data_IF_892716225374
#
_entry.id   IF_892716225374
#
_cell.length_a   1.000
_cell.length_b   1.000
_cell.length_c   1.000
_cell.angle_alpha   90.00
_cell.angle_beta   90.00
_cell.angle_gamma   90.00
#
_symmetry.space_group_name_H-M   'P 1'
#
loop_
_entity.id
_entity.type
_entity.pdbx_description
1 polymer ?
#
# COMPACT_ATOMS: atom_id res chain seq x y z
N UNK A 1 -22.02 -13.46 -7.19
CA UNK A 1 -20.87 -12.67 -7.36
C UNK A 1 -19.32 -13.40 -7.07
N UNK A 2 -18.32 -13.12 -7.85
CA UNK A 2 -17.28 -14.13 -7.23
C UNK A 2 -17.01 -13.31 -5.71
N UNK A 3 -16.77 -13.88 -4.40
CA UNK A 3 -16.21 -13.79 -3.74
C UNK A 3 -14.69 -13.72 -3.58
N UNK A 4 -13.92 -12.36 -3.11
CA UNK A 4 -12.31 -12.35 -3.10
C UNK A 4 -11.84 -12.85 -1.55
N UNK A 5 -12.97 -12.87 -1.08
CA UNK A 5 -12.47 -13.49 0.61
C UNK A 5 -13.56 -13.99 0.95
N UNK A 6 -12.86 -14.66 2.01
CA UNK A 6 -13.29 -15.66 3.01
C UNK A 6 -14.69 -14.74 3.91
N UNK A 7 -15.53 -15.72 4.41
CA UNK A 7 -16.81 -14.91 4.91
C UNK A 7 -16.38 -14.09 6.05
N UNK A 8 -16.91 -12.76 6.75
CA UNK A 8 -16.44 -12.43 7.52
C UNK A 8 -16.74 -12.87 8.93
N UNK A 9 -16.02 -13.55 9.82
CA UNK A 9 -16.53 -14.04 10.90
C UNK A 9 -17.39 -13.24 12.08
N UNK A 10 -18.17 -13.79 12.95
CA UNK A 10 -18.50 -12.81 14.11
C UNK A 10 -17.22 -12.43 14.76
N UNK A 11 -16.67 -13.29 15.37
CA UNK A 11 -15.20 -12.96 16.19
C UNK A 11 -14.03 -12.61 15.43
N UNK A 12 -13.37 -11.63 16.28
CA UNK A 12 -12.26 -11.12 15.20
C UNK A 12 -10.94 -12.44 14.93
N UNK A 13 -10.78 -12.03 13.68
CA UNK A 13 -9.47 -12.85 12.79
C UNK A 13 -8.41 -12.23 12.66
N UNK A 14 -7.17 -11.72 13.20
CA UNK A 14 -6.14 -11.07 13.11
C UNK A 14 -5.57 -11.77 11.20
N UNK A 15 -5.53 -10.91 10.39
CA UNK A 15 -5.00 -11.94 9.28
C UNK A 15 -3.90 -11.39 8.75
N UNK A 16 -3.43 -11.19 7.85
CA UNK A 16 -2.20 -10.69 7.14
C UNK A 16 -0.95 -10.72 7.13
N UNK A 17 0.18 -10.36 7.05
CA UNK A 17 1.72 -11.04 6.51
C UNK A 17 1.98 -10.63 8.20
N UNK A 18 2.67 -11.60 8.80
CA UNK A 18 3.38 -12.04 9.97
C UNK A 18 4.80 -11.28 10.21
N UNK A 19 5.55 -10.68 8.89
CA UNK A 19 6.24 -9.62 9.06
C UNK A 19 6.56 -8.85 7.89
N UNK A 20 6.83 -7.38 8.23
CA UNK A 20 6.60 -6.32 7.32
C UNK A 20 8.27 -5.92 7.47
N UNK A 21 8.76 -5.19 6.39
CA UNK A 21 10.26 -4.91 5.94
C UNK A 21 10.15 -3.51 6.14
N UNK A 22 11.02 -2.61 6.52
CA UNK A 22 11.47 -1.44 6.70
C UNK A 22 12.60 -1.15 6.93
N UNK A 23 12.62 0.23 5.82
CA UNK A 23 14.50 1.04 5.94
C UNK A 23 14.32 1.38 7.53
N UNK A 24 15.67 1.52 8.30
CA UNK A 24 16.21 2.14 9.23
C UNK A 24 15.84 3.92 8.89
N UNK A 25 14.97 4.38 9.65
CA UNK A 25 14.08 5.71 9.50
C UNK A 25 13.38 6.00 8.75
N UNK A 26 12.92 5.07 8.13
CA UNK A 26 11.92 5.35 7.09
C UNK A 26 10.52 5.36 7.60
N UNK A 27 9.70 6.12 6.62
CA UNK A 27 7.95 6.06 7.15
C UNK A 27 7.55 5.11 6.88
N UNK A 28 6.67 4.38 8.25
CA UNK A 28 6.03 3.22 8.08
C UNK A 28 4.36 3.40 7.88
N UNK A 29 3.81 3.03 6.91
CA UNK A 29 2.26 2.79 7.00
C UNK A 29 1.67 1.23 6.77
N UNK A 30 1.41 0.53 7.93
CA UNK A 30 1.04 -0.69 7.85
C UNK A 30 -0.38 -0.72 8.48
N UNK A 31 -1.59 -1.07 7.56
CA UNK A 31 -2.64 -1.64 8.11
C UNK A 31 -2.70 -2.63 8.96
N UNK A 32 -3.17 -2.98 9.77
CA UNK A 32 -3.26 -4.34 10.19
C UNK A 32 -4.50 -5.25 10.16
N UNK A 33 -4.66 -6.19 9.04
CA UNK A 33 -5.53 -6.57 8.61
C UNK A 33 -6.72 -7.32 9.55
N UNK A 34 -7.89 -7.01 10.06
CA UNK A 34 -8.82 -7.83 11.10
C UNK A 34 -9.90 -7.39 10.55
N UNK A 35 -10.52 -9.02 10.68
CA UNK A 35 -12.07 -9.48 10.18
C UNK A 35 -12.41 -9.50 11.28
N UNK A 36 -14.06 -9.35 11.10
CA UNK A 36 -14.90 -9.62 12.31
C UNK A 36 -16.16 -8.63 12.61
N UNK A 37 -17.01 -9.05 13.54
CA UNK A 37 -18.42 -8.02 13.86
C UNK A 37 -17.77 -6.74 14.31
N UNK A 38 -18.46 -5.66 13.79
CA UNK A 38 -17.85 -4.31 14.38
C UNK A 38 -18.58 -4.00 15.20
N UNK A 39 -18.84 -3.11 16.48
CA UNK A 39 -17.71 -2.39 16.79
C UNK A 39 -16.41 -3.47 17.62
N UNK A 40 -15.27 -3.61 17.28
CA UNK A 40 -13.92 -3.53 17.59
C UNK A 40 -13.03 -3.30 18.23
N UNK A 41 -12.42 -3.63 18.96
CA UNK A 41 -11.13 -2.57 19.73
C UNK A 41 -10.06 -3.98 18.98
N UNK A 42 -9.25 -3.25 18.32
CA UNK A 42 -7.78 -3.40 18.11
C UNK A 42 -6.49 -2.59 19.03
N UNK A 43 -5.71 -3.49 19.26
CA UNK A 43 -4.55 -3.03 20.46
C UNK A 43 -3.29 -3.53 19.61
N UNK A 44 -2.17 -2.79 19.96
CA UNK A 44 -0.80 -3.34 19.58
C UNK A 44 0.07 -2.64 21.19
N UNK A 45 0.92 -4.41 21.35
CA UNK A 45 1.81 -4.04 22.88
C UNK A 45 2.72 -4.20 22.28
N UNK A 46 4.02 -3.21 22.31
CA UNK A 46 5.55 -3.42 21.94
C UNK A 46 5.94 -2.74 20.84
N UNK A 47 5.04 -1.50 20.39
CA UNK A 47 4.96 -1.00 19.40
C UNK A 47 6.70 -0.52 19.62
N UNK A 48 7.49 -0.15 18.78
CA UNK A 48 8.82 0.83 18.68
C UNK A 48 8.49 1.87 18.83
N UNK A 49 9.31 3.00 19.60
CA UNK A 49 9.35 3.98 19.64
C UNK A 49 9.04 4.84 18.15
N UNK A 50 8.85 5.95 17.91
CA UNK A 50 8.23 6.20 16.96
C UNK A 50 7.20 5.75 15.37
N UNK A 51 6.84 4.98 16.52
CA UNK A 51 5.51 4.36 16.15
C UNK A 51 4.10 4.42 16.78
N UNK A 52 3.06 4.64 16.22
CA UNK A 52 1.45 4.62 16.79
C UNK A 52 0.71 3.85 16.05
N UNK A 53 -0.27 3.26 16.99
CA UNK A 53 -1.28 2.77 15.35
C UNK A 53 -3.18 3.16 15.78
N UNK A 54 -3.75 3.60 15.26
CA UNK A 54 -4.99 3.95 15.47
C UNK A 54 -5.85 3.16 16.01
N UNK A 55 -7.26 3.56 16.25
CA UNK A 55 -8.22 2.08 16.94
C UNK A 55 -8.83 1.49 15.54
N UNK A 56 -8.22 1.83 14.47
CA UNK A 56 -9.03 1.25 13.36
C UNK A 56 -7.49 0.36 12.91
N UNK A 57 -6.80 0.13 13.67
CA UNK A 57 -5.28 -0.59 13.51
C UNK A 57 -4.68 -0.29 12.18
N UNK A 58 -4.72 0.85 12.19
CA UNK A 58 -3.36 1.68 10.91
C UNK A 58 -2.28 1.88 11.93
N UNK A 59 -0.87 1.64 11.73
CA UNK A 59 0.41 1.73 12.22
C UNK A 59 0.84 2.90 11.21
N UNK A 60 1.70 4.06 11.73
CA UNK A 60 2.01 5.07 11.44
C UNK A 60 3.19 5.41 12.02
N UNK A 61 4.03 5.95 11.51
CA UNK A 61 5.22 6.83 12.21
C UNK A 61 6.47 6.79 11.66
N UNK A 62 7.66 6.83 12.43
CA UNK A 62 8.77 6.71 11.62
C UNK A 62 9.71 5.03 12.18
N UNK A 63 10.45 4.20 11.62
CA UNK A 63 10.97 3.17 11.71
C UNK A 63 11.99 3.35 12.52
N UNK A 64 12.48 2.64 13.52
CA UNK A 64 13.96 2.92 14.79
C UNK A 64 15.03 2.90 13.44
N UNK A 65 15.85 3.56 13.93
CA UNK A 65 17.08 3.84 12.92
C UNK A 65 17.99 2.92 13.12
N UNK A 66 17.98 1.77 14.56
CA UNK A 66 18.56 0.61 14.88
C UNK A 66 18.15 -0.86 13.35
N UNK A 67 19.02 -1.38 12.90
CA UNK A 67 18.40 -2.55 12.46
C UNK A 67 17.92 -3.62 13.37
N UNK A 68 17.41 -4.56 12.90
CA UNK A 68 16.71 -5.81 14.01
C UNK A 68 15.17 -5.85 13.79
N UNK A 69 14.98 -7.35 14.61
CA UNK A 69 13.34 -7.54 14.71
C UNK A 69 12.98 -7.09 15.58
N UNK A 70 11.60 -6.51 15.81
CA UNK A 70 10.64 -5.47 16.10
C UNK A 70 9.04 -6.38 16.65
N UNK A 71 9.40 -7.50 17.86
CA UNK A 71 8.12 -8.01 17.70
C UNK A 71 6.98 -7.08 18.42
N UNK A 72 5.82 -7.51 18.17
CA UNK A 72 4.45 -6.76 18.30
C UNK A 72 3.30 -7.39 18.42
N UNK A 73 2.59 -7.19 19.68
CA UNK A 73 1.62 -8.68 19.58
C UNK A 73 0.02 -7.46 19.24
N UNK A 74 -0.16 -8.42 18.54
CA UNK A 74 -1.35 -7.27 18.07
C UNK A 74 -2.48 -8.12 18.59
N UNK A 75 -3.87 -7.80 19.28
CA UNK A 75 -4.66 -8.45 19.57
C UNK A 75 -5.82 -7.25 19.51
N UNK A 76 -7.19 -8.18 19.04
CA UNK A 76 -8.31 -8.36 18.46
C UNK A 76 -9.56 -8.62 19.59
N UNK A 77 -10.54 -7.63 19.96
CA UNK A 77 -11.57 -8.18 20.59
C UNK A 77 -12.64 -7.52 20.34
N UNK A 78 -14.02 -8.04 20.59
CA UNK A 78 -15.35 -7.48 20.30
C UNK A 78 -16.11 -8.22 20.85
N UNK A 79 -17.51 -8.54 21.00
CA UNK A 79 -18.93 -9.16 21.77
C UNK A 79 -18.53 -10.94 21.34
N UNK A 80 -18.17 -11.29 20.11
CA UNK A 80 -17.80 -12.50 20.14
C UNK A 80 -17.12 -13.79 20.48
N UNK A 81 -15.60 -12.56 20.91
CA UNK A 81 -14.63 -12.71 21.24
C UNK A 81 -13.15 -12.62 20.81
N UNK A 82 -12.12 -13.08 20.93
CA UNK A 82 -10.92 -12.33 20.83
C UNK A 82 -9.68 -13.18 19.51
N UNK A 83 -8.76 -12.59 19.31
CA UNK A 83 -8.12 -13.40 18.40
C UNK A 83 -6.55 -12.20 18.84
N UNK A 84 -5.06 -13.14 19.11
CA UNK A 84 -4.05 -12.23 18.74
C UNK A 84 -3.44 -13.34 17.90
N UNK A 85 -2.00 -12.10 17.47
CA UNK A 85 -1.33 -12.14 16.52
C UNK A 85 -0.02 -12.01 16.55
N UNK A 86 1.37 -12.39 16.54
CA UNK A 86 2.81 -11.92 16.53
C UNK A 86 2.94 -11.09 15.77
N UNK A 87 2.73 -10.09 15.38
CA UNK A 87 3.44 -9.33 13.93
C UNK A 87 4.99 -8.82 13.77
N UNK A 88 6.08 -8.41 13.39
CA UNK A 88 7.34 -8.66 13.12
C UNK A 88 7.87 -7.28 12.16
N UNK A 89 8.25 -5.97 12.51
CA UNK A 89 9.17 -5.14 12.15
C UNK A 89 9.72 -5.42 12.01
N UNK A 90 10.73 -5.97 10.43
CA UNK A 90 11.97 -5.79 10.46
C UNK A 90 12.47 -4.61 9.90
N UNK A 91 13.59 -4.22 10.56
CA UNK A 91 14.02 -2.63 10.04
C UNK A 91 15.88 -3.41 9.87
N UNK A 92 15.93 -2.97 8.23
CA UNK A 92 16.90 -3.81 7.65
C UNK A 92 16.53 -3.04 6.08
N UNK A 93 17.51 -3.83 5.06
CA UNK A 93 17.66 -3.36 3.80
C UNK A 93 16.74 -4.11 3.21
N UNK A 94 16.28 -5.37 3.56
CA UNK A 94 15.33 -5.94 3.14
C UNK A 94 13.19 -5.48 3.39
N UNK A 95 12.91 -5.40 1.93
CA UNK A 95 11.51 -4.77 2.19
C UNK A 95 10.32 -5.41 1.96
N UNK A 96 10.28 -6.08 0.84
CA UNK A 96 9.25 -7.01 0.29
C UNK A 96 9.68 -8.52 0.90
N UNK A 97 8.94 -8.57 2.58
CA UNK A 97 9.29 -10.30 3.17
C UNK A 97 8.17 -10.98 2.78
N UNK A 98 7.09 -10.11 2.07
CA UNK A 98 6.14 -10.93 1.94
C UNK A 98 5.23 -9.99 0.34
N UNK A 99 4.86 -11.39 -0.25
CA UNK A 99 4.26 -10.56 -1.95
C UNK A 99 3.46 -9.60 -1.38
N UNK A 100 3.24 -8.40 -1.62
CA UNK A 100 2.16 -7.54 -1.91
C UNK A 100 0.71 -8.11 -2.21
N UNK A 101 -0.10 -7.84 -1.29
CA UNK A 101 -1.77 -8.10 -1.94
C UNK A 101 -2.49 -6.74 -2.37
N UNK A 102 -2.81 -6.63 -3.75
CA UNK A 102 -3.72 -5.38 -4.28
C UNK A 102 -4.04 -5.52 -5.39
N UNK A 103 -4.13 -4.14 -6.26
CA UNK A 103 -5.10 -4.58 -6.98
C UNK A 103 -4.20 -3.71 -8.16
N UNK A 104 -3.78 -3.81 -9.24
CA UNK A 104 -3.22 -2.95 -10.17
C UNK A 104 -4.39 -2.94 -11.59
N UNK A 105 -4.38 -1.73 -12.08
CA UNK A 105 -4.90 -1.02 -12.91
C UNK A 105 -5.40 -1.71 -14.62
N UNK A 106 -4.57 -2.38 -15.01
CA UNK A 106 -4.31 -2.79 -16.18
C UNK A 106 -5.95 -3.49 -16.65
N UNK A 107 -6.08 -4.46 -16.03
CA UNK A 107 -6.82 -5.33 -16.39
C UNK A 107 -8.35 -4.65 -16.02
N UNK A 108 -8.78 -3.71 -15.43
CA UNK A 108 -9.83 -2.90 -15.15
C UNK A 108 -9.93 -1.73 -16.03
N UNK A 109 -9.29 -1.13 -16.35
CA UNK A 109 -9.21 0.08 -16.80
C UNK A 109 -8.19 -0.07 -18.07
N UNK A 110 -6.94 -0.57 -18.84
CA UNK A 110 -5.85 -0.07 -19.50
C UNK A 110 -5.85 1.18 -19.68
N UNK A 111 -5.94 2.02 -20.90
CA UNK A 111 -5.58 3.05 -21.36
C UNK A 111 -6.10 4.15 -20.62
N UNK A 112 -7.70 3.92 -19.71
CA UNK A 112 -8.76 4.87 -19.58
C UNK A 112 -8.61 5.06 -18.23
N UNK A 113 -7.15 4.21 -17.64
CA UNK A 113 -7.02 4.78 -15.85
C UNK A 113 -7.06 6.04 -16.12
N UNK A 114 -7.33 6.46 -14.54
CA UNK A 114 -7.53 7.96 -14.24
C UNK A 114 -7.51 8.17 -12.85
N UNK A 115 -7.42 9.01 -12.40
CA UNK A 115 -7.35 9.76 -11.09
C UNK A 115 -9.09 9.03 -9.81
N UNK A 116 -9.73 9.26 -10.50
CA UNK A 116 -11.07 9.00 -10.05
C UNK A 116 -11.44 7.74 -10.40
N UNK A 117 -10.87 6.59 -11.16
CA UNK A 117 -11.01 5.15 -11.06
C UNK A 117 -10.48 4.48 -9.95
N UNK A 118 -9.05 4.95 -9.43
CA UNK A 118 -8.20 4.71 -8.96
C UNK A 118 -8.66 4.83 -7.54
N UNK A 119 -9.52 6.03 -6.83
CA UNK A 119 -9.84 6.46 -5.85
C UNK A 119 -11.25 5.78 -5.50
N UNK A 120 -11.91 5.20 -6.43
CA UNK A 120 -13.00 4.84 -6.48
C UNK A 120 -12.71 3.42 -5.97
N UNK A 121 -11.86 2.68 -6.79
CA UNK A 121 -11.13 1.33 -6.48
C UNK A 121 -10.71 1.27 -4.70
N UNK A 122 -10.12 2.29 -4.24
CA UNK A 122 -9.48 1.89 -3.22
C UNK A 122 -10.54 2.09 -2.01
N UNK A 123 -11.77 3.51 -2.42
CA UNK A 123 -13.03 3.19 -1.79
C UNK A 123 -13.37 1.74 -1.59
N UNK A 124 -13.65 1.20 -2.52
CA UNK A 124 -14.50 -0.17 -2.42
C UNK A 124 -13.33 -1.40 -1.81
N UNK A 125 -12.35 -1.36 -1.54
CA UNK A 125 -11.14 -1.86 -1.16
C UNK A 125 -11.58 -2.03 0.30
N UNK A 126 -11.85 -0.93 0.85
CA UNK A 126 -12.62 -0.33 2.18
C UNK A 126 -14.03 -0.93 2.58
N UNK A 127 -14.59 -0.30 1.75
CA UNK A 127 -16.13 -0.99 1.67
C UNK A 127 -16.48 -2.17 1.62
N UNK A 128 -15.72 -3.10 0.43
CA UNK A 128 -15.95 -4.15 0.88
C UNK A 128 -15.03 -5.76 1.68
N UNK A 129 -14.49 -4.50 2.08
CA UNK A 129 -13.55 -5.18 3.57
C UNK A 129 -12.30 -6.02 3.39
N UNK A 130 -11.85 -5.84 2.07
CA UNK A 130 -10.49 -6.63 1.02
C UNK A 130 -9.58 -6.10 2.30
N UNK A 131 -9.06 -4.95 2.76
CA UNK A 131 -8.13 -4.65 3.64
C UNK A 131 -7.82 -5.20 5.19
N UNK A 132 -8.97 -5.76 5.67
CA UNK A 132 -9.25 -6.56 6.34
C UNK A 132 -8.87 -7.97 6.16
N UNK A 133 -8.15 -8.47 5.44
CA UNK A 133 -7.52 -9.66 4.42
C UNK A 133 -6.27 -9.45 4.30
N UNK A 134 -5.78 -7.92 3.66
CA UNK A 134 -4.83 -7.84 3.65
C UNK A 134 -4.70 -7.31 2.45
N UNK A 135 -5.54 -7.11 1.66
CA UNK A 135 -5.29 -6.52 0.50
C UNK A 135 -5.22 -4.89 0.03
N UNK A 136 -4.24 -4.44 0.69
CA UNK A 136 -3.87 -2.99 0.73
C UNK A 136 -2.70 -2.41 -0.20
N UNK A 137 -2.39 -3.10 -1.51
CA UNK A 137 -1.98 -2.26 -2.27
C UNK A 137 -3.06 -1.82 -3.34
N UNK A 138 -2.37 -0.27 -3.95
CA UNK A 138 -3.32 0.24 -5.10
C UNK A 138 -2.11 0.87 -5.80
N UNK A 139 -2.01 -0.39 -7.34
CA UNK A 139 -1.20 0.10 -7.95
C UNK A 139 -1.65 0.77 -9.61
N UNK A 140 -1.03 1.72 -9.47
CA UNK A 140 -1.45 2.43 -11.02
C UNK A 140 -0.18 1.50 -12.25
N UNK A 141 -0.91 0.78 -12.92
CA UNK A 141 -0.24 0.56 -14.48
C UNK A 141 0.62 1.46 -15.19
N UNK A 142 0.17 1.28 -16.42
CA UNK A 142 0.63 2.37 -17.50
C UNK A 142 -0.37 3.34 -17.59
N UNK A 143 -0.18 4.19 -18.63
CA UNK A 143 -0.53 5.01 -18.73
C UNK A 143 -0.97 6.44 -18.35
N UNK A 144 -0.47 6.53 -17.08
CA UNK A 144 -0.30 8.32 -15.80
C UNK A 144 0.79 8.61 -16.31
N UNK A 145 1.80 8.60 -17.24
CA UNK A 145 2.90 9.57 -17.16
C UNK A 145 2.06 10.53 -18.81
N UNK A 146 2.68 11.80 -18.25
CA UNK A 146 2.61 12.87 -18.78
C UNK A 146 4.18 13.51 -19.89
N UNK A 147 3.99 14.78 -19.47
CA UNK A 147 5.50 15.46 -19.95
C UNK A 147 6.71 15.15 -18.51
N UNK A 148 7.97 15.48 -19.40
CA UNK A 148 8.66 15.35 -18.05
C UNK A 148 8.80 16.98 -18.07
N UNK A 149 8.89 17.60 -16.92
CA UNK A 149 9.18 18.80 -16.45
C UNK A 149 9.68 18.67 -14.79
N UNK A 150 9.25 19.83 -14.03
CA UNK A 150 9.52 20.17 -12.99
C UNK A 150 10.91 20.59 -12.54
N UNK A 151 11.30 20.69 -11.09
CA UNK A 151 13.13 20.77 -10.74
C UNK A 151 13.83 19.87 -11.20
N UNK A 152 13.33 18.35 -11.45
CA UNK A 152 14.20 17.36 -11.58
C UNK A 152 14.25 16.97 -12.75
N UNK A 153 13.10 17.50 -13.48
CA UNK A 153 12.81 17.14 -14.91
C UNK A 153 12.36 15.59 -15.15
N UNK A 154 11.71 15.33 -14.05
CA UNK A 154 10.79 14.06 -13.75
C UNK A 154 9.82 14.04 -14.70
N UNK A 155 9.09 12.68 -14.75
CA UNK A 155 7.60 12.49 -15.45
C UNK A 155 6.66 12.85 -14.65
N UNK A 156 6.15 13.89 -15.31
CA UNK A 156 4.95 14.53 -14.35
C UNK A 156 3.60 13.14 -14.59
N UNK A 157 2.50 13.66 -13.70
CA UNK A 157 1.20 12.79 -14.20
C UNK A 157 0.39 13.59 -15.25
N UNK A 158 -0.05 13.01 -16.84
CA UNK A 158 -0.83 13.32 -17.51
C UNK A 158 -2.37 13.88 -16.84
N UNK A 159 -3.30 14.41 -17.85
CA UNK A 159 -3.93 15.46 -17.38
C UNK A 159 -5.45 14.50 -16.91
N UNK A 160 -5.15 13.32 -16.62
CA UNK A 160 -6.13 12.24 -15.83
C UNK A 160 -5.91 12.10 -14.11
N UNK A 161 -4.68 12.44 -14.26
CA UNK A 161 -4.12 12.62 -12.71
C UNK A 161 -3.81 14.01 -12.23
N UNK A 162 -4.80 14.84 -12.13
CA UNK A 162 -4.98 16.02 -11.53
C UNK A 162 -4.30 16.61 -10.81
N UNK A 163 -3.86 15.55 -9.72
CA UNK A 163 -3.66 16.03 -8.08
C UNK A 163 -3.00 14.29 -7.77
N UNK A 164 -1.92 13.98 -8.53
CA UNK A 164 -1.16 12.76 -8.01
C UNK A 164 -1.18 13.39 -6.57
N UNK A 165 -0.58 13.89 -5.67
CA UNK A 165 -0.27 14.22 -4.27
C UNK A 165 -1.65 13.66 -3.15
N UNK A 166 -2.79 13.82 -3.81
CA UNK A 166 -3.63 14.16 -3.08
C UNK A 166 -4.23 13.26 -3.39
N UNK A 167 -4.14 12.22 -4.40
CA UNK A 167 -4.77 10.99 -4.91
C UNK A 167 -3.98 10.03 -3.74
N UNK A 168 -2.62 9.97 -3.82
CA UNK A 168 -1.95 9.02 -2.90
C UNK A 168 -2.04 9.60 -1.55
N UNK A 169 -2.09 10.68 -0.82
CA UNK A 169 -2.54 10.62 0.20
C UNK A 169 -4.07 10.35 0.69
N UNK A 170 -5.29 10.25 -0.20
CA UNK A 170 -5.59 9.53 0.46
C UNK A 170 -6.23 8.56 0.31
N UNK A 171 -5.40 7.65 -0.49
CA UNK A 171 -4.65 6.07 -0.69
C UNK A 171 -4.67 5.81 0.61
N UNK A 172 -3.39 6.78 1.32
CA UNK A 172 -2.93 6.05 2.41
C UNK A 172 -3.53 6.65 4.06
N UNK A 173 -4.25 7.41 3.77
CA UNK A 173 -5.28 8.13 4.92
C UNK A 173 -6.59 6.59 5.18
N UNK A 174 -6.90 5.85 3.71
CA UNK A 174 -7.58 4.70 3.87
C UNK A 174 -6.23 3.16 4.13
N UNK A 175 -5.38 3.86 4.65
CA UNK A 175 -4.69 2.80 5.21
C UNK A 175 -3.84 1.60 4.00
N UNK A 176 -3.91 2.39 2.63
CA UNK A 176 -3.39 1.38 1.70
C UNK A 176 -2.08 2.32 1.09
N UNK A 177 -1.23 1.39 0.51
CA UNK A 177 -0.14 1.87 -0.33
C UNK A 177 -0.43 2.16 -1.88
N UNK A 178 -0.12 2.92 -1.90
CA UNK A 178 -0.55 3.30 -3.71
C UNK A 178 1.08 3.26 -4.37
N UNK A 179 1.44 2.31 -6.26
CA UNK A 179 2.29 2.04 -6.17
C UNK A 179 2.30 2.69 -8.07
N UNK A 180 3.05 2.58 -8.56
CA UNK A 180 2.72 3.11 -9.97
C UNK A 180 3.89 2.17 -10.79
N UNK A 181 3.93 2.24 -12.57
CA UNK A 181 4.05 1.54 -13.02
C UNK A 181 5.55 2.61 -13.58
N UNK A 182 6.45 1.66 -14.05
CA UNK A 182 7.50 2.54 -15.13
C UNK A 182 8.50 1.68 -15.64
N UNK A 183 8.99 1.84 -17.03
CA UNK A 183 10.12 0.69 -17.58
C UNK A 183 11.57 1.60 -17.17
N UNK A 184 12.11 0.96 -17.18
CA UNK A 184 14.06 1.87 -17.66
C UNK A 184 14.25 2.46 -19.15
N UNK A 185 13.60 1.81 -19.96
CA UNK A 185 13.51 2.37 -21.57
C UNK A 185 12.59 3.58 -21.40
N UNK A 186 12.74 3.64 -22.61
CA UNK A 186 12.39 5.42 -22.94
C UNK A 186 11.13 5.60 -23.39
N UNK A 187 10.51 4.35 -23.46
CA UNK A 187 9.12 4.19 -24.05
C UNK A 187 8.42 2.77 -22.54
N UNK A 188 6.95 3.12 -22.31
CA UNK A 188 6.63 2.39 -21.56
C UNK A 188 5.99 0.91 -23.08
N UNK A 189 5.13 -0.06 -22.78
CA UNK A 189 4.52 -0.48 -23.17
C UNK A 189 3.27 -0.52 -23.95
N UNK A 190 2.84 0.92 -23.58
CA UNK A 190 1.71 1.39 -23.85
C UNK A 190 1.62 2.83 -24.68
N UNK A 191 3.23 2.86 -24.47
CA UNK A 191 3.83 4.13 -25.81
C UNK A 191 3.78 5.19 -25.39
N UNK A 192 3.93 5.38 -23.69
CA UNK A 192 3.99 6.45 -22.83
C UNK A 192 5.72 6.75 -22.58
N UNK A 193 6.05 7.66 -21.85
CA UNK A 193 7.78 8.21 -21.69
C UNK A 193 8.05 7.31 -20.54
N UNK A 194 8.90 6.51 -20.77
CA UNK A 194 9.31 5.70 -19.87
C UNK A 194 11.09 6.31 -18.51
N UNK A 195 11.47 5.55 -17.98
CA UNK A 195 12.43 6.28 -16.90
C UNK A 195 13.82 6.84 -17.38
N UNK A 196 14.30 6.56 -18.79
CA UNK A 196 15.37 7.07 -19.59
C UNK A 196 15.15 7.77 -20.64
N UNK A 197 15.83 8.68 -20.74
CA UNK A 197 15.63 9.75 -22.42
C UNK A 197 16.99 9.67 -22.77
N UNK A 198 16.68 10.25 -24.41
CA UNK A 198 18.10 10.35 -25.19
C UNK A 198 18.93 11.31 -24.48
N UNK A 199 19.38 11.60 -23.61
CA UNK A 199 20.20 12.33 -22.95
C UNK A 199 21.04 11.57 -21.89
N UNK A 200 20.03 10.47 -21.58
CA UNK A 200 20.57 9.85 -20.52
C UNK A 200 22.01 8.89 -20.81
N UNK A 201 22.72 8.90 -19.99
CA UNK A 201 24.54 8.46 -20.18
C UNK A 201 24.60 7.26 -19.97
N UNK A 202 23.28 6.25 -19.51
CA UNK A 202 23.58 5.11 -20.41
C UNK A 202 22.14 4.79 -21.41
N UNK A 203 22.21 3.85 -21.83
CA UNK A 203 21.20 3.64 -22.99
C UNK A 203 20.78 2.06 -22.44
N UNK A 204 19.44 1.96 -22.36
CA UNK A 204 18.87 0.33 -21.52
C UNK A 204 18.12 -0.08 -22.58
N UNK A 205 18.79 0.48 -24.26
CA UNK A 205 17.74 0.18 -25.36
C UNK A 205 16.65 0.37 -24.95
N UNK A 206 15.99 -0.38 -26.38
CA UNK A 206 14.22 -0.06 -26.39
C UNK A 206 13.65 -1.24 -26.30
#
# INVERSE_FOLDING_TARGET
>A
GVRLTPETPLSPSVNGARIVGATPGARVLFQVPVSGERPMKIQAAGLPSGLRMDSRGLVTGTAPAKKGEYKVKIQASNRHGKDAKEWILKVGDELCLTPPMGWSSWYSYSEAVGQENVLKTARLFVERGLVNHGWTYINIDDCWQGERGGRNFSIQPNKRFPDMKAMCDSIHAMGMKAGIYSTPWMGTYAGFIGGSSPNAKADYGE
#
